data_IF_946533919736
#
_entry.id   IF_946533919736
#
_cell.length_a   1.000
_cell.length_b   1.000
_cell.length_c   1.000
_cell.angle_alpha   90.00
_cell.angle_beta   90.00
_cell.angle_gamma   90.00
#
_symmetry.space_group_name_H-M   'P 1'
#
loop_
_entity.id
_entity.type
_entity.pdbx_description
1 polymer ?
#
# COMPACT_ATOMS: atom_id res chain seq x y z
N UNK A 1 7.99 -13.53 -7.33
CA UNK A 1 7.46 -14.09 -5.93
C UNK A 1 8.53 -13.30 -4.42
N UNK A 2 7.75 -12.36 -3.98
CA UNK A 2 8.51 -12.48 -2.43
C UNK A 2 8.36 -13.39 -2.03
N UNK A 3 9.00 -13.95 -1.68
CA UNK A 3 9.12 -15.67 -0.57
C UNK A 3 8.88 -14.87 0.73
N UNK A 4 7.07 -14.16 1.03
CA UNK A 4 6.63 -14.31 2.04
C UNK A 4 7.40 -15.42 3.02
N UNK A 5 8.18 -14.66 4.06
CA UNK A 5 9.07 -15.36 4.80
C UNK A 5 7.87 -16.63 5.67
N UNK A 6 8.24 -17.22 5.78
CA UNK A 6 7.00 -18.45 6.87
C UNK A 6 6.78 -17.53 8.16
N UNK A 7 5.52 -17.93 8.50
CA UNK A 7 5.10 -17.00 9.92
C UNK A 7 5.96 -17.42 11.29
N UNK A 8 6.14 -16.96 12.07
CA UNK A 8 7.43 -16.99 13.13
C UNK A 8 6.40 -17.93 14.27
N UNK A 9 6.86 -18.86 14.52
CA UNK A 9 5.79 -19.66 15.37
C UNK A 9 5.61 -19.23 16.41
N UNK A 10 6.58 -18.38 16.95
CA UNK A 10 6.40 -18.03 18.37
C UNK A 10 5.78 -16.82 18.56
N UNK A 11 4.69 -16.42 17.42
CA UNK A 11 3.83 -14.75 17.21
C UNK A 11 2.10 -16.07 16.79
N UNK A 12 2.52 -17.32 17.20
CA UNK A 12 1.17 -18.00 16.73
C UNK A 12 -0.30 -17.87 17.55
N UNK A 13 0.58 -17.30 19.14
CA UNK A 13 -0.92 -17.00 19.71
C UNK A 13 -1.35 -15.61 19.65
N UNK A 14 -1.27 -14.48 18.95
CA UNK A 14 -1.84 -13.33 18.74
C UNK A 14 -2.83 -13.20 17.44
N UNK A 15 -3.50 -12.90 17.96
CA UNK A 15 -5.22 -13.16 16.82
C UNK A 15 -4.84 -12.77 15.49
N UNK A 16 -5.08 -12.79 14.24
CA UNK A 16 -5.10 -11.84 13.05
C UNK A 16 -4.97 -10.64 13.08
N UNK A 17 -6.33 -10.29 13.43
CA UNK A 17 -7.20 -8.55 13.37
C UNK A 17 -6.22 -7.83 14.94
N UNK A 18 -5.50 -8.79 15.82
CA UNK A 18 -4.70 -8.15 16.66
C UNK A 18 -5.55 -8.29 17.78
N UNK A 19 -4.80 -7.52 19.23
CA UNK A 19 -5.76 -7.68 20.28
C UNK A 19 -5.93 -5.70 20.62
N UNK A 20 -6.92 -5.59 20.81
CA UNK A 20 -7.38 -4.14 21.62
C UNK A 20 -7.67 -4.19 22.86
N UNK A 21 -7.43 -3.54 23.63
CA UNK A 21 -7.61 -3.89 25.42
C UNK A 21 -7.75 -2.19 26.00
N UNK A 22 -8.53 -2.16 27.09
CA UNK A 22 -8.38 -1.08 27.55
C UNK A 22 -8.48 -1.32 29.50
N UNK A 23 -6.92 -0.12 29.77
CA UNK A 23 -6.48 -0.41 30.91
C UNK A 23 -7.81 -0.29 31.77
N UNK A 24 -8.26 -1.34 33.00
CA UNK A 24 -8.97 -0.99 34.18
C UNK A 24 -8.79 0.13 35.16
N UNK A 25 -9.64 0.65 35.28
CA UNK A 25 -9.75 2.06 36.05
C UNK A 25 -8.96 1.67 37.41
N UNK A 26 -9.40 0.68 37.73
CA UNK A 26 -8.69 0.30 39.06
C UNK A 26 -7.22 -0.54 38.86
N UNK A 27 -6.72 -0.53 38.14
CA UNK A 27 -5.36 -1.32 37.64
C UNK A 27 -4.34 0.04 38.07
N UNK A 28 -3.40 -0.40 38.69
CA UNK A 28 -1.82 0.25 39.09
C UNK A 28 -1.12 0.06 37.82
N UNK A 29 -0.56 1.68 37.59
CA UNK A 29 0.31 1.74 36.75
C UNK A 29 1.15 0.48 36.37
N UNK A 30 0.98 0.13 35.15
CA UNK A 30 2.14 -1.18 34.58
C UNK A 30 2.90 -0.57 33.35
N UNK A 31 3.85 -0.89 33.13
CA UNK A 31 4.73 -1.07 31.99
C UNK A 31 3.93 -1.83 30.89
N UNK A 32 4.10 -1.47 29.55
CA UNK A 32 3.34 -1.83 28.70
C UNK A 32 3.51 -3.02 27.79
N UNK A 33 5.00 -3.52 27.87
CA UNK A 33 5.85 -4.79 27.65
C UNK A 33 4.84 -5.56 28.45
N UNK A 34 4.60 -5.47 30.22
CA UNK A 34 3.93 -6.52 31.23
C UNK A 34 2.77 -6.54 31.51
N UNK A 35 2.24 -5.57 30.66
CA UNK A 35 0.58 -5.42 30.20
C UNK A 35 0.58 -6.42 29.38
N UNK A 36 0.99 -6.39 27.97
CA UNK A 36 0.81 -6.79 26.78
C UNK A 36 0.70 -8.13 27.54
N UNK A 37 2.07 -8.81 27.71
CA UNK A 37 2.41 -9.81 27.93
C UNK A 37 1.16 -10.82 28.35
N UNK A 38 0.05 -10.33 29.46
CA UNK A 38 -0.54 -10.57 30.50
C UNK A 38 -1.83 -11.16 29.54
N UNK A 39 -1.87 -9.79 28.99
CA UNK A 39 -2.93 -10.04 28.45
C UNK A 39 -3.07 -10.96 26.78
N UNK A 40 -1.81 -10.90 26.32
CA UNK A 40 -2.00 -11.94 25.08
C UNK A 40 -0.78 -13.50 25.23
N UNK A 41 -0.62 -13.56 26.80
CA UNK A 41 -0.14 -15.14 27.22
C UNK A 41 1.19 -14.87 26.24
N UNK A 42 1.53 -14.03 25.66
CA UNK A 42 2.93 -14.35 24.94
C UNK A 42 3.79 -14.22 25.89
N UNK A 43 5.39 -14.31 26.09
CA UNK A 43 6.65 -14.10 26.52
C UNK A 43 6.37 -13.15 26.56
N UNK A 44 7.58 -11.79 27.67
CA UNK A 44 7.74 -10.80 27.35
C UNK A 44 8.62 -10.42 26.27
N UNK A 45 9.72 -11.42 25.79
CA UNK A 45 10.68 -10.67 24.56
C UNK A 45 10.20 -10.82 23.50
N UNK A 46 8.93 -11.55 23.57
CA UNK A 46 8.14 -11.84 22.25
C UNK A 46 7.46 -10.48 22.15
N UNK A 47 6.47 -9.87 23.29
CA UNK A 47 5.92 -9.01 23.20
C UNK A 47 7.25 -7.87 22.96
N UNK A 48 8.37 -7.55 23.68
CA UNK A 48 9.28 -6.71 23.34
C UNK A 48 9.54 -6.44 21.86
N UNK A 49 9.96 -7.55 21.20
CA UNK A 49 9.87 -7.39 19.76
C UNK A 49 9.26 -7.10 18.68
N UNK A 50 7.44 -6.96 19.47
CA UNK A 50 6.73 -6.40 18.68
C UNK A 50 6.44 -5.53 18.93
N UNK A 51 6.50 -4.63 20.45
CA UNK A 51 7.06 -3.55 20.64
C UNK A 51 7.75 -2.78 19.87
N UNK A 52 9.39 -3.59 19.80
CA UNK A 52 10.29 -2.73 18.87
C UNK A 52 10.02 -2.76 17.40
N UNK A 53 8.85 -3.44 17.04
CA UNK A 53 8.80 -3.53 15.04
C UNK A 53 7.48 -2.39 15.05
N UNK A 54 6.87 -2.26 16.13
CA UNK A 54 5.68 -0.75 16.24
C UNK A 54 4.64 -1.29 16.14
N UNK A 55 4.20 -2.98 16.37
CA UNK A 55 2.82 -3.30 16.14
C UNK A 55 2.30 -3.10 17.44
N UNK A 56 2.66 -2.19 18.41
CA UNK A 56 2.04 -1.34 19.59
C UNK A 56 1.72 -0.22 19.52
N UNK A 57 0.41 -0.06 19.71
CA UNK A 57 -0.09 0.64 20.13
C UNK A 57 -0.97 1.56 21.11
N UNK A 58 -0.80 2.84 21.55
CA UNK A 58 -1.38 3.13 22.74
C UNK A 58 -2.38 4.89 22.51
N UNK A 59 -3.11 4.64 22.98
CA UNK A 59 -4.52 5.73 22.31
C UNK A 59 -4.11 6.14 21.35
N UNK A 60 -4.34 5.48 20.01
CA UNK A 60 -4.26 5.69 18.83
C UNK A 60 -3.04 5.85 18.23
N UNK A 61 -1.95 5.89 18.99
CA UNK A 61 -0.11 6.06 18.02
C UNK A 61 0.37 4.83 18.58
N UNK A 62 1.48 4.70 17.62
CA UNK A 62 1.98 4.02 17.55
C UNK A 62 3.35 4.14 19.40
N UNK A 63 3.44 3.12 20.35
CA UNK A 63 4.22 3.64 20.88
C UNK A 63 5.82 1.97 20.32
N UNK A 64 6.87 2.19 20.59
CA UNK A 64 7.64 1.60 20.69
C UNK A 64 8.91 1.66 22.28
N UNK A 65 8.02 2.25 23.24
CA UNK A 65 8.90 2.39 24.23
C UNK A 65 8.50 1.38 24.84
N UNK A 66 8.90 0.46 25.55
CA UNK A 66 8.56 -1.01 26.24
C UNK A 66 8.31 -1.04 27.49
N UNK A 67 8.98 0.05 28.16
CA UNK A 67 9.23 0.43 29.74
C UNK A 67 7.59 1.55 29.83
N UNK A 68 6.98 2.13 28.43
CA UNK A 68 5.77 3.00 28.82
C UNK A 68 4.93 2.60 29.53
N UNK A 69 4.93 3.36 30.87
CA UNK A 69 3.90 3.10 31.90
C UNK A 69 2.67 3.53 31.61
N UNK A 70 1.94 2.52 31.74
CA UNK A 70 0.27 2.64 31.12
C UNK A 70 -0.30 3.19 32.80
N UNK A 71 -1.43 4.02 32.31
CA UNK A 71 -2.32 4.18 33.41
C UNK A 71 -3.82 4.09 33.22
N UNK A 72 -4.70 3.94 33.97
CA UNK A 72 -6.35 3.74 34.13
C UNK A 72 -7.03 4.57 32.29
N UNK A 73 -7.83 3.74 31.82
CA UNK A 73 -8.56 3.95 30.60
C UNK A 73 -7.14 3.87 29.30
N UNK A 74 -6.08 4.03 29.46
CA UNK A 74 -5.48 3.77 28.35
C UNK A 74 -5.85 2.93 27.51
N UNK A 75 -6.41 3.35 26.15
CA UNK A 75 -6.77 2.62 24.89
C UNK A 75 -5.25 1.97 24.48
N UNK A 76 -4.97 0.60 24.97
CA UNK A 76 -3.63 -0.61 24.41
C UNK A 76 -4.36 -1.29 22.89
N UNK A 77 -3.24 -1.47 21.98
CA UNK A 77 -3.26 -1.97 20.98
C UNK A 77 -1.91 -2.72 20.81
N UNK A 78 -2.31 -4.08 20.06
CA UNK A 78 -0.77 -5.03 19.50
C UNK A 78 -1.56 -5.78 18.67
N UNK A 79 -1.18 -5.62 17.14
CA UNK A 79 -1.32 -6.08 15.84
C UNK A 79 -0.36 -7.14 15.73
N UNK A 80 -1.14 -7.65 14.77
CA UNK A 80 -0.18 -8.83 14.40
C UNK A 80 0.37 -8.61 13.36
N UNK A 81 2.06 -9.08 13.02
CA UNK A 81 2.58 -8.68 12.00
C UNK A 81 2.11 -9.36 10.99
N UNK A 82 2.17 -8.18 9.44
CA UNK A 82 1.22 -8.46 8.05
C UNK A 82 1.29 -9.84 7.77
N UNK A 83 2.65 -10.50 7.71
CA UNK A 83 2.98 -12.01 7.88
C UNK A 83 3.26 -12.40 8.67
N UNK A 84 2.97 -12.66 9.95
CA UNK A 84 3.16 -13.13 11.25
C UNK A 84 4.68 -13.14 11.20
N UNK A 85 5.67 -12.29 11.06
CA UNK A 85 6.99 -12.05 10.96
C UNK A 85 7.18 -10.46 11.25
N UNK A 86 8.53 -10.27 12.51
CA UNK A 86 8.92 -9.25 12.57
C UNK A 86 10.21 -8.96 11.71
N UNK A 87 10.85 -9.30 10.53
CA UNK A 87 11.37 -9.00 9.76
C UNK A 87 10.62 -7.83 8.80
N UNK A 88 11.77 -7.05 8.87
CA UNK A 88 11.85 -5.39 8.64
C UNK A 88 11.68 -5.97 6.79
N UNK A 89 10.85 -5.76 5.94
CA UNK A 89 11.23 -5.08 4.60
C UNK A 89 12.32 -4.38 4.10
N UNK A 90 13.22 -4.48 3.44
CA UNK A 90 14.68 -3.90 3.28
C UNK A 90 14.63 -3.33 1.57
N UNK A 91 15.05 -2.02 1.14
CA UNK A 91 15.02 -2.02 0.00
C UNK A 91 16.51 -2.54 -0.55
N UNK A 92 15.68 -3.02 -1.80
CA UNK A 92 16.60 -4.07 -2.79
C UNK A 92 16.95 -3.06 -4.21
N UNK A 93 18.34 -2.43 -4.08
CA UNK A 93 18.94 -1.49 -4.77
C UNK A 93 18.40 -1.50 -6.06
N UNK A 94 18.40 -3.01 -6.41
CA UNK A 94 17.93 -3.43 -7.92
C UNK A 94 16.68 -2.90 -8.49
N UNK A 95 15.60 -2.33 -7.71
CA UNK A 95 14.34 -2.32 -7.95
C UNK A 95 14.74 -0.65 -8.06
N UNK A 96 15.87 0.19 -7.78
CA UNK A 96 15.68 1.60 -7.94
C UNK A 96 15.44 2.14 -9.20
N UNK A 97 14.17 2.68 -9.99
CA UNK A 97 14.13 2.56 -11.74
C UNK A 97 15.22 3.95 -11.73
N UNK A 98 14.97 4.66 -10.75
CA UNK A 98 15.55 6.32 -10.81
C UNK A 98 15.71 6.83 -9.60
N UNK A 99 16.89 7.62 -9.91
CA UNK A 99 17.83 8.56 -8.80
C UNK A 99 18.61 9.65 -9.08
N UNK A 100 18.37 10.40 -8.44
CA UNK A 100 19.05 11.52 -8.52
C UNK A 100 19.17 12.52 -7.31
N UNK A 101 19.62 13.50 -6.82
CA UNK A 101 19.66 14.54 -6.11
C UNK A 101 18.07 14.46 -5.01
N UNK A 102 17.33 14.78 -5.94
CA UNK A 102 15.94 15.16 -5.34
C UNK A 102 14.80 14.11 -5.41
N UNK A 103 15.02 13.01 -6.26
CA UNK A 103 13.96 12.18 -6.72
C UNK A 103 14.33 10.82 -6.40
N UNK A 104 13.72 9.94 -6.08
CA UNK A 104 14.06 8.40 -5.99
C UNK A 104 12.64 7.63 -6.48
N UNK A 105 13.06 7.00 -7.87
CA UNK A 105 11.78 5.89 -7.91
C UNK A 105 11.90 4.69 -7.88
N UNK A 106 11.00 3.58 -6.93
CA UNK A 106 11.43 2.71 -6.76
C UNK A 106 10.17 1.47 -7.45
N UNK A 107 10.76 0.45 -8.17
CA UNK A 107 9.66 -0.51 -8.46
C UNK A 107 9.06 -1.53 -7.06
N UNK A 108 7.82 -0.89 -6.65
CA UNK A 108 7.25 -1.55 -5.35
C UNK A 108 7.04 -2.84 -5.82
N UNK A 109 6.97 -3.49 -5.24
CA UNK A 109 6.23 -4.72 -4.91
C UNK A 109 4.97 -5.28 -4.51
N UNK A 110 3.88 -6.49 -4.96
CA UNK A 110 3.00 -6.60 -4.11
C UNK A 110 3.29 -6.73 -3.18
N UNK A 111 2.08 -6.79 -2.04
CA UNK A 111 2.31 -7.19 -0.98
C UNK A 111 2.45 -6.76 0.31
N UNK A 112 3.49 -5.50 -0.14
CA UNK A 112 3.88 -4.21 0.70
C UNK A 112 3.24 -3.12 0.87
N UNK A 113 2.83 -2.36 2.10
CA UNK A 113 2.07 -1.23 2.26
C UNK A 113 2.81 -0.15 1.51
N UNK A 114 2.51 1.43 0.95
CA UNK A 114 3.75 2.07 0.78
C UNK A 114 3.87 2.94 1.89
N UNK A 115 3.12 2.76 2.93
CA UNK A 115 2.80 3.88 3.70
C UNK A 115 2.79 2.89 5.30
N UNK A 116 2.65 3.83 6.60
CA UNK A 116 2.19 3.06 7.44
C UNK A 116 1.03 2.92 7.35
N UNK A 117 0.54 1.49 8.63
CA UNK A 117 -0.95 0.96 8.21
C UNK A 117 -0.83 0.88 9.57
N UNK A 118 -2.33 1.24 10.53
CA UNK A 118 -2.20 0.47 12.13
C UNK A 118 -1.78 -0.54 12.32
N UNK A 119 -1.79 -1.84 11.52
CA UNK A 119 -1.48 -3.05 12.13
C UNK A 119 0.29 -3.78 11.54
N UNK A 120 0.98 -2.04 11.06
CA UNK A 120 2.33 -2.02 10.46
C UNK A 120 3.29 -1.15 9.97
N UNK A 121 2.93 -0.35 11.77
CA UNK A 121 4.07 0.78 11.24
C UNK A 121 5.35 0.98 10.86
N UNK A 122 5.93 0.28 10.70
CA UNK A 122 7.24 0.12 10.12
C UNK A 122 7.98 -0.59 9.56
N UNK A 123 6.84 -1.69 8.82
CA UNK A 123 7.29 -2.19 7.93
C UNK A 123 6.17 -2.32 6.66
N UNK A 124 6.76 -1.14 6.15
CA UNK A 124 6.34 -0.31 4.48
C UNK A 124 7.47 0.25 3.62
N UNK A 125 7.09 0.45 2.48
CA UNK A 125 8.05 1.15 1.17
C UNK A 125 8.68 2.47 1.70
N UNK A 126 7.83 3.05 2.28
CA UNK A 126 8.54 4.50 2.97
C UNK A 126 9.39 4.27 3.97
N UNK A 127 8.80 3.64 5.04
CA UNK A 127 9.89 3.10 6.21
C UNK A 127 11.13 2.68 6.15
N UNK A 128 11.03 1.78 4.89
CA UNK A 128 12.16 1.14 4.57
C UNK A 128 13.18 2.00 3.59
N UNK A 129 12.45 2.86 2.91
CA UNK A 129 13.54 3.68 2.33
C UNK A 129 13.98 4.85 3.46
N UNK A 130 13.26 5.44 3.87
CA UNK A 130 13.85 6.41 5.49
C UNK A 130 15.33 5.13 5.94
N UNK A 131 15.09 4.52 6.44
CA UNK A 131 16.13 3.21 6.84
C UNK A 131 17.46 3.04 6.13
N UNK A 132 16.88 3.01 4.67
CA UNK A 132 18.31 2.79 3.75
C UNK A 132 18.87 4.11 3.37
N UNK A 133 17.87 5.35 3.29
CA UNK A 133 19.36 6.59 3.35
C UNK A 133 19.58 6.69 4.51
N UNK A 134 19.71 6.27 5.76
CA UNK A 134 20.34 6.47 6.73
C UNK A 134 19.89 7.69 7.57
N UNK A 135 20.61 7.75 8.34
CA UNK A 135 20.64 9.04 9.54
C UNK A 135 20.87 10.55 8.75
N UNK A 136 20.14 11.18 8.78
CA UNK A 136 19.94 12.69 8.36
C UNK A 136 19.08 12.53 6.59
N UNK A 137 18.94 11.42 5.87
CA UNK A 137 18.51 11.20 4.92
C UNK A 137 16.86 11.81 5.25
N UNK A 138 16.25 12.43 3.99
CA UNK A 138 14.97 12.78 4.08
C UNK A 138 14.17 12.11 2.56
N UNK A 139 13.11 11.33 2.93
CA UNK A 139 12.09 10.94 1.91
C UNK A 139 10.67 11.97 2.29
N UNK A 140 9.98 12.07 0.76
CA UNK A 140 8.90 12.96 0.93
C UNK A 140 7.61 11.93 0.14
N UNK A 141 6.68 11.56 1.12
CA UNK A 141 5.59 10.77 0.68
C UNK A 141 4.59 11.49 -0.49
N UNK A 142 4.45 11.69 -1.69
CA UNK A 142 3.39 12.55 -2.46
C UNK A 142 2.29 11.67 -3.07
N UNK A 143 2.41 10.00 -3.05
CA UNK A 143 1.52 8.97 -3.39
C UNK A 143 1.53 7.79 -3.46
N UNK A 144 0.71 7.19 -3.31
CA UNK A 144 0.57 5.76 -2.45
C UNK A 144 -0.23 4.62 -3.78
N UNK A 145 0.34 3.38 -3.66
CA UNK A 145 0.13 2.38 -4.28
C UNK A 145 -0.65 1.58 -3.29
N UNK A 146 -1.80 0.51 -3.75
CA UNK A 146 -2.46 -0.06 -2.91
C UNK A 146 -1.12 -1.11 -2.31
N UNK A 147 -1.60 -1.90 -1.46
CA UNK A 147 -0.60 -2.87 -1.18
C UNK A 147 -0.30 -3.77 -1.69
N UNK A 148 -1.37 -4.74 -2.31
CA UNK A 148 -1.54 -5.72 -3.06
C UNK A 148 -1.00 -5.40 -4.96
N UNK A 149 -0.71 -4.07 -5.03
CA UNK A 149 -0.68 -3.47 -6.45
C UNK A 149 0.75 -3.70 -6.23
N UNK A 150 1.44 -3.54 -7.92
CA UNK A 150 3.23 -3.28 -7.91
C UNK A 150 3.19 -2.14 -8.90
N UNK A 151 4.62 -2.14 -8.59
CA UNK A 151 5.44 -0.90 -9.79
C UNK A 151 5.78 0.74 -9.19
N UNK A 152 5.88 1.53 -10.19
CA UNK A 152 6.51 2.60 -9.89
C UNK A 152 6.32 3.45 -8.79
N UNK A 153 6.90 3.94 -7.68
CA UNK A 153 6.57 4.65 -6.74
C UNK A 153 7.58 5.55 -6.53
N UNK A 154 7.37 7.45 -6.52
CA UNK A 154 8.26 8.22 -6.91
C UNK A 154 8.14 8.35 -5.34
N UNK A 155 9.55 9.06 -4.82
CA UNK A 155 9.35 10.02 -3.61
C UNK A 155 10.58 10.95 -3.75
N UNK A 156 10.37 11.85 -3.21
CA UNK A 156 11.47 13.34 -3.18
C UNK A 156 12.21 13.18 -1.66
N UNK A 157 13.19 13.20 -2.54
CA UNK A 157 14.84 13.35 -1.46
C UNK A 157 15.40 14.77 -0.74
N UNK A 158 14.40 15.96 -1.29
CA UNK A 158 15.11 17.13 -1.28
C UNK A 158 13.19 17.51 -0.60
N UNK A 159 13.32 18.17 0.49
CA UNK A 159 12.08 19.13 0.82
C UNK A 159 11.53 20.34 -0.09
N UNK A 160 12.73 21.01 -0.48
CA UNK A 160 12.55 22.06 -1.44
C UNK A 160 11.73 21.60 -2.58
N UNK A 161 11.29 20.36 -3.31
CA UNK A 161 10.59 19.59 -4.61
C UNK A 161 9.21 19.42 -3.77
N UNK A 162 9.22 19.16 -2.75
CA UNK A 162 8.08 18.45 -2.00
C UNK A 162 6.21 19.39 -2.25
N UNK A 163 6.36 20.55 -2.64
CA UNK A 163 5.43 21.50 -3.05
C UNK A 163 5.15 21.28 -4.47
N UNK A 164 6.18 21.86 -5.25
CA UNK A 164 5.61 21.21 -6.78
C UNK A 164 5.79 19.78 -6.64
N UNK A 165 6.11 18.48 -6.33
CA UNK A 165 5.78 17.27 -6.62
C UNK A 165 4.05 17.07 -5.90
N UNK A 166 4.02 17.44 -4.58
CA UNK A 166 2.61 17.64 -4.15
C UNK A 166 1.49 18.27 -4.98
N UNK A 167 1.71 19.35 -5.47
CA UNK A 167 1.03 20.44 -6.10
C UNK A 167 0.30 19.21 -7.73
N UNK A 168 1.96 18.99 -8.46
CA UNK A 168 1.60 17.63 -9.52
C UNK A 168 0.88 17.00 -9.36
N UNK A 169 0.97 16.06 -8.12
CA UNK A 169 -0.06 14.81 -8.01
C UNK A 169 -1.45 15.42 -7.49
N UNK A 170 -1.63 16.25 -6.96
CA UNK A 170 -2.83 16.67 -6.93
C UNK A 170 -3.68 17.17 -7.78
N UNK A 171 -2.50 18.33 -8.67
CA UNK A 171 -4.16 18.70 -9.86
C UNK A 171 -3.50 17.83 -11.08
N UNK A 172 -2.69 16.41 -10.92
CA UNK A 172 -2.98 15.67 -11.89
C UNK A 172 -1.76 16.08 -13.25
N UNK A 173 -1.11 17.23 -12.99
CA UNK A 173 -0.44 17.17 -13.99
C UNK A 173 0.94 16.24 -13.86
N UNK A 174 0.48 14.85 -14.20
CA UNK A 174 1.53 14.15 -14.40
C UNK A 174 0.77 12.82 -15.24
N UNK A 175 1.20 12.30 -15.82
CA UNK A 175 0.51 10.51 -16.46
C UNK A 175 0.88 9.47 -15.57
N UNK A 176 -0.02 8.72 -15.18
CA UNK A 176 0.16 7.33 -14.48
C UNK A 176 -0.68 6.46 -15.11
N UNK A 177 0.04 5.24 -15.95
CA UNK A 177 -0.23 4.37 -16.66
C UNK A 177 0.18 3.18 -16.17
N UNK A 178 -1.24 1.91 -15.86
CA UNK A 178 -1.36 0.85 -14.86
C UNK A 178 -1.85 -0.21 -16.09
N UNK A 179 -0.94 -1.54 -16.03
CA UNK A 179 -1.30 -2.66 -16.41
C UNK A 179 -2.25 -3.28 -15.56
N UNK A 180 -3.57 -3.80 -15.95
CA UNK A 180 -3.88 -4.53 -15.26
C UNK A 180 -4.83 -5.82 -16.16
N UNK A 181 -4.89 -7.50 -15.85
CA UNK A 181 -4.94 -8.57 -16.13
C UNK A 181 -6.48 -8.81 -15.94
N UNK A 182 -7.57 -8.59 -16.25
CA UNK A 182 -8.88 -8.43 -16.00
C UNK A 182 -9.51 -9.92 -16.79
N UNK A 183 -10.60 -10.42 -16.10
CA UNK A 183 -11.35 -11.04 -16.50
C UNK A 183 -12.55 -11.11 -17.64
N UNK A 184 -12.48 -11.81 -18.50
CA UNK A 184 -13.49 -11.89 -19.88
C UNK A 184 -12.98 -10.91 -20.92
N UNK A 185 -13.47 -10.53 -21.66
CA UNK A 185 -12.97 -9.90 -23.22
C UNK A 185 -14.11 -8.75 -22.71
N UNK A 186 -13.51 -7.37 -22.85
CA UNK A 186 -14.29 -6.35 -22.79
C UNK A 186 -14.16 -6.15 -24.22
N UNK A 187 -15.60 -5.34 -24.96
CA UNK A 187 -16.23 -5.65 -25.98
C UNK A 187 -15.44 -4.30 -26.86
N UNK A 188 -15.23 -3.11 -26.21
CA UNK A 188 -15.15 -2.11 -26.69
C UNK A 188 -13.21 -1.74 -26.18
N UNK A 189 -12.58 -1.64 -27.72
CA UNK A 189 -11.39 -1.56 -27.60
C UNK A 189 -10.51 -0.31 -26.11
N UNK A 190 -11.27 0.63 -26.38
CA UNK A 190 -11.10 1.75 -25.53
C UNK A 190 -12.69 2.28 -25.19
N UNK A 191 -12.72 2.85 -23.68
CA UNK A 191 -13.70 3.59 -22.92
C UNK A 191 -12.75 4.59 -21.45
N UNK A 192 -13.92 4.74 -21.20
CA UNK A 192 -13.71 5.85 -20.23
C UNK A 192 -15.24 5.62 -18.43
N UNK A 193 -14.08 5.44 -17.14
CA UNK A 193 -15.19 5.29 -16.13
C UNK A 193 -14.81 6.62 -15.77
N UNK A 194 -15.79 7.14 -15.21
CA UNK A 194 -16.31 8.49 -14.51
C UNK A 194 -17.11 8.31 -12.92
N UNK A 195 -17.41 7.33 -13.09
CA UNK A 195 -18.66 6.86 -11.81
C UNK A 195 -17.73 7.39 -10.33
N UNK A 196 -17.97 8.04 -9.37
CA UNK A 196 -17.12 8.62 -8.75
C UNK A 196 -17.25 7.73 -7.46
N UNK A 197 -16.09 7.89 -6.79
CA UNK A 197 -15.85 6.72 -5.26
C UNK A 197 -16.22 7.27 -4.08
N UNK A 198 -16.75 6.73 -2.87
CA UNK A 198 -17.35 6.66 -2.06
C UNK A 198 -16.78 5.63 -0.87
N UNK A 199 -16.78 6.37 0.41
CA UNK A 199 -16.01 5.23 1.61
C UNK A 199 -17.52 5.19 2.61
N UNK A 200 -17.88 4.01 2.97
CA UNK A 200 -18.45 3.87 3.82
C UNK A 200 -18.02 2.56 4.89
N UNK A 201 -18.03 2.70 6.00
CA UNK A 201 -17.93 1.74 7.15
C UNK A 201 -16.17 1.16 6.47
N UNK A 202 -15.10 2.04 5.97
CA UNK A 202 -13.97 1.21 6.24
C UNK A 202 -13.78 1.01 4.83
N UNK A 203 -14.68 0.82 3.40
CA UNK A 203 -15.24 -0.20 2.50
C UNK A 203 -14.74 0.87 0.98
N UNK A 204 -14.61 0.89 0.18
CA UNK A 204 -14.52 1.72 -1.26
C UNK A 204 -15.82 1.32 -2.03
N UNK A 205 -16.17 2.09 -2.73
CA UNK A 205 -17.42 1.82 -3.38
C UNK A 205 -17.77 2.89 -4.71
N UNK A 206 -18.42 2.44 -6.07
CA UNK A 206 -18.95 3.48 -6.19
C UNK A 206 -21.10 3.50 -6.16
N UNK A 207 -20.78 4.90 -5.80
CA UNK A 207 -22.17 4.63 -5.12
C UNK A 207 -23.46 5.40 -6.50
N UNK A 208 -25.00 4.08 -6.41
CA UNK A 208 -25.38 4.58 -7.58
C UNK A 208 -26.18 5.60 -7.28
N UNK A 209 -26.01 6.70 -6.82
CA UNK A 209 -26.69 7.90 -6.72
C UNK A 209 -25.50 9.18 -7.23
N UNK A 210 -24.04 8.47 -7.39
CA UNK A 210 -23.10 9.29 -7.85
C UNK A 210 -22.92 10.24 -6.52
N UNK A 211 -22.92 9.84 -5.52
CA UNK A 211 -22.34 10.54 -4.65
C UNK A 211 -21.13 10.28 -3.78
N UNK A 212 -19.96 11.13 -4.04
CA UNK A 212 -18.76 10.71 -3.81
C UNK A 212 -17.94 11.64 -4.15
N UNK A 213 -16.33 11.40 -3.83
CA UNK A 213 -15.33 12.14 -4.83
C UNK A 213 -15.26 11.78 -6.09
N UNK A 214 -15.58 12.89 -7.12
CA UNK A 214 -15.23 12.99 -8.38
C UNK A 214 -13.73 11.77 -8.77
N UNK A 215 -14.07 11.12 -9.90
CA UNK A 215 -13.10 10.05 -10.43
C UNK A 215 -12.93 9.62 -11.86
N UNK A 216 -12.10 9.78 -12.41
CA UNK A 216 -12.08 9.43 -13.97
C UNK A 216 -10.77 8.91 -14.00
N UNK A 217 -11.34 7.59 -14.94
CA UNK A 217 -10.19 6.12 -15.28
C UNK A 217 -10.22 6.10 -16.91
N UNK A 218 -9.61 6.70 -17.86
CA UNK A 218 -9.83 6.01 -19.30
C UNK A 218 -8.75 4.85 -19.37
N UNK A 219 -9.27 3.26 -20.02
CA UNK A 219 -8.83 2.29 -20.73
C UNK A 219 -9.13 2.02 -21.72
N UNK A 220 -7.78 1.16 -22.70
CA UNK A 220 -7.42 0.41 -23.43
C UNK A 220 -7.29 -0.84 -23.34
N UNK A 221 -7.48 -1.37 -24.41
CA UNK A 221 -7.15 -2.81 -24.44
C UNK A 221 -5.68 -3.05 -25.11
N UNK A 222 -4.99 -4.02 -24.44
CA UNK A 222 -4.05 -4.03 -25.16
C UNK A 222 -4.08 -5.17 -25.69
N UNK A 223 -4.30 -6.58 -25.30
CA UNK A 223 -4.25 -7.97 -25.52
C UNK A 223 -5.97 -8.60 -25.03
N UNK A 224 -6.25 -9.51 -25.83
CA UNK A 224 -7.44 -9.93 -25.44
C UNK A 224 -7.42 -12.01 -25.85
N UNK A 225 -6.89 -12.29 -24.36
CA UNK A 225 -6.67 -13.63 -24.46
C UNK A 225 -7.92 -14.33 -24.58
N UNK A 226 -8.57 -15.89 -24.28
CA UNK A 226 -9.49 -16.51 -24.73
C UNK A 226 -10.69 -16.12 -23.38
N UNK A 227 -10.32 -15.71 -22.01
CA UNK A 227 -10.75 -15.92 -20.83
C UNK A 227 -10.51 -14.52 -20.16
N UNK A 228 -9.87 -13.96 -20.44
CA UNK A 228 -9.22 -13.01 -19.69
C UNK A 228 -7.97 -11.88 -20.91
N UNK A 229 -8.20 -10.43 -20.38
CA UNK A 229 -7.79 -9.45 -21.10
C UNK A 229 -6.48 -8.76 -20.43
N UNK A 230 -5.34 -8.39 -21.52
CA UNK A 230 -4.46 -7.07 -20.99
C UNK A 230 -5.00 -5.84 -21.04
N UNK A 231 -5.56 -5.20 -19.79
CA UNK A 231 -5.60 -3.43 -20.47
C UNK A 231 -4.75 -2.59 -19.90
N UNK A 232 -4.52 -1.33 -20.76
CA UNK A 232 -3.80 -0.51 -20.22
C UNK A 232 -4.92 0.76 -19.47
N UNK A 233 -4.78 0.98 -18.20
CA UNK A 233 -5.60 2.22 -17.48
C UNK A 233 -4.60 3.42 -17.22
N UNK A 234 -5.62 4.46 -17.71
CA UNK A 234 -5.11 5.77 -17.22
C UNK A 234 -5.42 6.70 -16.30
N UNK A 235 -5.60 6.73 -15.16
CA UNK A 235 -6.26 7.51 -13.92
C UNK A 235 -6.06 8.51 -14.51
N UNK A 236 -7.35 9.29 -14.29
CA UNK A 236 -7.09 11.10 -14.25
C UNK A 236 -6.92 11.36 -13.01
N UNK A 237 -7.50 10.80 -11.98
CA UNK A 237 -7.64 10.84 -10.45
C UNK A 237 -7.11 9.93 -9.80
N UNK A 238 -6.79 10.21 -8.49
CA UNK A 238 -5.89 9.30 -7.79
C UNK A 238 -7.14 8.70 -6.52
N UNK A 239 -8.35 7.97 -6.66
CA UNK A 239 -9.22 7.54 -5.58
C UNK A 239 -8.38 6.13 -5.01
N UNK A 240 -8.66 6.13 -4.04
CA UNK A 240 -8.23 4.84 -3.27
C UNK A 240 -9.31 3.31 -3.94
N UNK A 241 -8.88 2.64 -4.19
CA UNK A 241 -9.38 0.95 -5.20
C UNK A 241 -9.97 2.06 -6.37
N UNK A 242 -9.70 2.89 -7.41
CA UNK A 242 -10.43 3.62 -8.30
C UNK A 242 -10.29 2.68 -9.40
N UNK A 243 -9.18 2.27 -9.80
CA UNK A 243 -9.24 1.30 -10.83
C UNK A 243 -9.93 0.07 -10.97
N UNK A 244 -9.31 -0.47 -9.58
CA UNK A 244 -10.24 -1.84 -9.24
C UNK A 244 -11.56 -1.71 -9.50
N UNK A 245 -12.35 -0.65 -8.79
CA UNK A 245 -13.68 -0.40 -8.94
C UNK A 245 -14.23 -0.34 -10.15
N UNK A 246 -13.88 0.78 -10.81
CA UNK A 246 -14.51 1.08 -12.32
C UNK A 246 -13.75 -0.57 -13.25
N UNK A 247 -13.21 -0.97 -12.98
CA UNK A 247 -12.63 -2.45 -13.86
C UNK A 247 -13.60 -3.77 -13.34
N UNK A 248 -14.13 -3.09 -12.08
CA UNK A 248 -15.58 -4.70 -11.37
C UNK A 248 -16.76 -3.59 -11.95
N UNK A 249 -16.89 -2.51 -11.89
CA UNK A 249 -18.12 -2.01 -12.86
C UNK A 249 -18.61 -2.07 -14.22
N UNK A 250 -17.05 -2.39 -14.79
CA UNK A 250 -17.50 -2.32 -16.30
C UNK A 250 -17.87 -3.86 -16.54
N UNK A 251 -17.87 -4.49 -15.49
CA UNK A 251 -18.11 -6.25 -15.83
C UNK A 251 -16.38 -7.24 -15.79
N UNK A 252 -15.22 -6.24 -15.57
CA UNK A 252 -14.21 -6.99 -16.22
C UNK A 252 -13.09 -6.46 -14.75
N UNK A 253 -13.40 -7.25 -13.64
CA UNK A 253 -12.36 -6.97 -12.16
C UNK A 253 -11.62 -7.60 -12.61
N UNK A 254 -10.44 -7.03 -12.41
CA UNK A 254 -9.09 -7.70 -11.93
C UNK A 254 -9.06 -8.81 -10.83
N UNK A 255 -7.86 -9.66 -12.09
CA UNK A 255 -7.71 -11.43 -11.31
C UNK A 255 -6.72 -10.93 -10.02
N UNK A 256 -7.38 -11.58 -9.07
CA UNK A 256 -6.77 -11.35 -7.88
C UNK A 256 -6.99 -10.34 -6.51
N UNK A 257 -8.22 -9.86 -7.63
CA UNK A 257 -8.66 -8.85 -6.85
C UNK A 257 -10.51 -9.79 -5.51
N UNK A 258 -10.03 -10.14 -5.16
CA UNK A 258 -10.99 -10.54 -4.05
C UNK A 258 -12.36 -9.50 -3.38
N UNK A 259 -11.30 -8.67 -2.92
CA UNK A 259 -11.91 -7.67 -2.68
C UNK A 259 -13.39 -6.92 -3.52
N UNK A 260 -13.21 -6.97 -4.65
CA UNK A 260 -13.71 -6.55 -5.85
C UNK A 260 -14.27 -7.71 -6.66
N UNK A 261 -14.52 -8.83 -6.62
CA UNK A 261 -14.69 -10.15 -7.02
C UNK A 261 -14.15 -10.49 -8.35
N UNK A 262 -12.83 -10.25 -8.41
CA UNK A 262 -12.18 -10.82 -8.95
C UNK A 262 -11.93 -12.26 -9.22
N UNK A 263 -11.34 -13.07 -10.29
CA UNK A 263 -11.39 -14.55 -10.09
C UNK A 263 -10.19 -14.30 -9.42
N UNK A 264 -9.92 -15.82 -8.64
CA UNK A 264 -8.65 -15.50 -8.19
C UNK A 264 -7.05 -15.87 -8.94
N UNK A 265 -6.24 -15.28 -8.52
CA UNK A 265 -5.03 -15.29 -8.86
C UNK A 265 -3.43 -15.45 -8.01
N UNK A 266 -2.73 -15.65 -8.34
CA UNK A 266 -1.31 -15.39 -7.62
C UNK A 266 -1.23 -14.12 -6.69
N UNK A 267 -1.82 -13.49 -7.44
CA UNK A 267 -1.71 -12.11 -6.97
C UNK A 267 -2.31 -11.01 -7.43
N UNK A 268 -2.87 -9.74 -7.06
CA UNK A 268 -3.46 -8.69 -7.95
C UNK A 268 -3.01 -8.41 -8.93
N UNK A 269 -3.32 -8.64 -9.67
CA UNK A 269 -3.13 -7.99 -11.30
C UNK A 269 -3.00 -6.85 -11.62
N UNK A 270 -2.39 -5.88 -10.76
CA UNK A 270 -2.21 -4.53 -11.16
C UNK A 270 -0.94 -3.94 -11.08
N UNK A 271 -0.76 -3.11 -12.04
CA UNK A 271 0.75 -3.16 -12.10
C UNK A 271 0.58 -1.54 -12.86
N UNK A 272 1.62 -0.48 -11.47
CA UNK A 272 1.98 0.59 -11.94
C UNK A 272 2.90 0.89 -12.79
N UNK A 273 2.66 0.36 -14.26
CA UNK A 273 3.88 0.38 -15.27
C UNK A 273 4.51 1.44 -15.41
N UNK A 274 4.17 2.82 -15.27
CA UNK A 274 5.04 4.21 -15.80
C UNK A 274 4.52 5.39 -15.25
N UNK A 275 5.51 6.37 -15.13
CA UNK A 275 4.93 7.43 -14.40
C UNK A 275 5.70 8.56 -15.15
N UNK A 276 4.84 9.53 -15.99
CA UNK A 276 5.53 10.74 -16.22
C UNK A 276 5.11 12.01 -16.11
N UNK A 277 6.11 13.30 -16.11
CA UNK A 277 5.97 14.15 -15.54
C UNK A 277 7.20 15.23 -15.58
N UNK A 278 7.17 16.23 -15.43
CA UNK A 278 8.26 17.16 -15.64
C UNK A 278 8.67 17.51 -14.37
N UNK A 279 10.35 17.32 -14.66
CA UNK A 279 10.98 16.91 -13.00
C UNK A 279 10.81 18.70 -12.30
N UNK A 280 10.51 18.11 -11.04
CA UNK A 280 10.10 19.65 -10.02
C UNK A 280 11.11 20.73 -9.92
N UNK A 281 12.49 20.05 -10.36
CA UNK A 281 13.66 21.21 -10.08
C UNK A 281 14.20 21.83 -11.65
N UNK A 282 14.01 20.97 -12.29
CA UNK A 282 15.01 20.90 -13.68
C UNK A 282 13.96 21.76 -15.10
N UNK A 283 12.47 21.25 -14.69
CA UNK A 283 11.42 21.56 -15.75
C UNK A 283 11.69 20.14 -16.64
N UNK A 284 13.00 19.06 -17.28
CA UNK A 284 12.75 18.29 -18.03
C UNK A 284 11.91 17.46 -17.68
N UNK A 285 11.37 16.77 -19.20
CA UNK A 285 10.69 15.86 -18.67
C UNK A 285 11.43 14.31 -18.53
N UNK A 286 10.65 13.55 -17.15
CA UNK A 286 10.85 12.43 -16.85
C UNK A 286 10.03 11.76 -17.14
N UNK A 287 10.76 10.37 -17.64
CA UNK A 287 9.43 8.75 -17.74
C UNK A 287 10.02 7.83 -17.17
N UNK A 288 9.39 7.42 -16.12
CA UNK A 288 10.22 6.36 -15.29
C UNK A 288 8.98 4.75 -15.58
N UNK A 289 9.72 3.90 -15.69
CA UNK A 289 8.72 3.04 -16.03
C UNK A 289 9.21 1.57 -15.34
N UNK A 290 8.61 0.84 -14.92
CA UNK A 290 8.81 -0.67 -14.03
C UNK A 290 8.60 -1.29 -15.14
N UNK A 291 9.33 -2.60 -15.15
CA UNK A 291 9.41 -3.49 -15.69
C UNK A 291 7.85 -4.59 -15.23
N UNK A 292 7.36 -5.33 -16.29
CA UNK A 292 5.95 -5.84 -16.99
C UNK A 292 6.23 -6.97 -15.41
N UNK A 293 5.45 -7.64 -14.29
CA UNK A 293 5.84 -8.62 -13.90
C UNK A 293 5.84 -9.87 -14.54
N UNK A 294 6.24 -10.78 -14.24
CA UNK A 294 5.16 -12.34 -14.84
C UNK A 294 3.92 -11.98 -14.59
N UNK A 295 3.16 -12.85 -15.15
CA UNK A 295 1.67 -13.44 -15.82
C UNK A 295 0.72 -11.71 -16.14
N UNK A 296 1.43 -11.10 -16.23
CA UNK A 296 0.76 -9.85 -17.28
C UNK A 296 1.06 -9.98 -18.77
N UNK A 297 1.46 -11.19 -19.50
CA UNK A 297 1.50 -11.36 -20.83
C UNK A 297 -0.15 -12.13 -20.94
N UNK A 298 -0.95 -11.66 -22.16
CA UNK A 298 -1.58 -11.90 -22.47
C UNK A 298 -1.76 -12.55 -23.91
N UNK A 299 -1.75 -13.45 -24.73
CA UNK A 299 -1.58 -13.74 -26.25
C UNK A 299 -2.93 -13.59 -26.49
N UNK A 300 -3.30 -12.87 -27.82
CA UNK A 300 -4.58 -12.67 -28.70
C UNK A 300 -4.84 -14.06 -28.80
N UNK A 301 -6.23 -14.87 -28.33
CA UNK A 301 -6.63 -15.55 -28.77
C UNK A 301 -7.95 -15.47 -29.67
#
# INVERSE_FOLDING_TARGET
MIAVPPPDPELAGLPPQGLTVEVPASQDPTRLDRFLSQQTGLGRGQVRRLIDFGSAWVNGRVCRVQSRMLVPLDRVALYAPFYGTVRFYEIDPARILYRDRWLLAYDKEAGIPSQPVPYDAHNNLYAALVRHLGPGGYAGLHHRLDRLASGVMLFSLDRAVNASLGKKFGEGDLEKIYLAVVAGRPAAQTWTEDRPVAKRKGSYFLPPDRQGKPSRTDFEVLARGRDRSLVKARPITGRTHQIRLHLQAAGHPILGDEEHQGPPAERLMLHAARLSLKHPRTGAPLRIEAPSPAGFEVEDG
#
